data_IF_377071585013
#
_entry.id   IF_377071585013
#
_cell.length_a   1.000
_cell.length_b   1.000
_cell.length_c   1.000
_cell.angle_alpha   90.00
_cell.angle_beta   90.00
_cell.angle_gamma   90.00
#
_symmetry.space_group_name_H-M   'P 1'
#
loop_
_entity.id
_entity.type
_entity.pdbx_description
1 polymer ?
#
# COMPACT_ATOMS: atom_id res chain seq x y z
N UNK A 1 -1.02 -2.27 -24.68
CA UNK A 1 -0.02 -1.59 -23.93
C UNK A 1 -0.30 -0.76 -22.73
N UNK A 2 0.30 -0.95 -21.37
CA UNK A 2 0.15 -0.98 -20.24
C UNK A 2 0.12 1.19 -20.00
N UNK A 3 1.37 1.34 -21.15
CA UNK A 3 1.31 3.07 -21.22
C UNK A 3 0.08 3.77 -21.94
N UNK A 4 -0.59 3.09 -23.18
CA UNK A 4 -1.56 3.44 -22.97
C UNK A 4 -3.03 3.90 -22.47
N UNK A 5 -3.04 2.84 -21.93
CA UNK A 5 -3.96 2.31 -20.50
C UNK A 5 -4.15 3.36 -19.53
N UNK A 6 -2.39 3.86 -18.92
CA UNK A 6 -2.80 4.76 -18.53
C UNK A 6 -3.12 6.12 -18.58
N UNK A 7 -2.37 6.75 -19.79
CA UNK A 7 -2.83 7.46 -20.74
C UNK A 7 -4.25 7.85 -21.02
N UNK A 8 -5.09 6.42 -21.24
CA UNK A 8 -6.84 6.87 -21.46
C UNK A 8 -7.61 7.50 -19.89
N UNK A 9 -6.72 6.61 -18.69
CA UNK A 9 -7.13 7.05 -17.78
C UNK A 9 -6.49 8.36 -17.07
N UNK A 10 -5.58 8.94 -17.45
CA UNK A 10 -5.45 10.64 -17.42
C UNK A 10 -6.49 10.93 -18.21
N UNK A 11 -7.06 10.78 -19.50
CA UNK A 11 -8.08 11.48 -20.34
C UNK A 11 -9.57 11.39 -19.69
N UNK A 12 -9.69 10.15 -19.22
CA UNK A 12 -11.09 9.80 -18.81
C UNK A 12 -10.68 11.13 -17.46
N UNK A 13 -10.02 10.92 -16.51
CA UNK A 13 -9.41 11.57 -15.17
C UNK A 13 -9.69 13.36 -15.24
N UNK A 14 -9.16 13.62 -16.56
CA UNK A 14 -8.90 14.64 -17.01
C UNK A 14 -10.67 15.39 -17.16
N UNK A 15 -11.47 14.96 -17.40
CA UNK A 15 -13.18 15.03 -17.88
C UNK A 15 -13.60 14.78 -16.77
N UNK A 16 -13.06 14.64 -15.95
CA UNK A 16 -14.07 14.71 -14.36
C UNK A 16 -14.59 13.11 -14.01
N UNK A 17 -14.78 12.50 -15.10
CA UNK A 17 -14.99 10.83 -15.31
C UNK A 17 -13.96 9.88 -13.52
N UNK A 18 -14.78 9.61 -12.90
CA UNK A 18 -13.50 8.38 -12.20
C UNK A 18 -13.12 7.33 -12.96
N UNK A 19 -11.90 7.19 -13.04
CA UNK A 19 -11.32 6.36 -14.13
C UNK A 19 -10.03 5.43 -13.20
N UNK A 20 -10.02 4.27 -13.63
CA UNK A 20 -8.86 2.96 -12.72
C UNK A 20 -8.53 2.32 -13.85
N UNK A 21 -7.44 1.64 -13.66
CA UNK A 21 -6.43 0.95 -14.39
C UNK A 21 -6.37 -0.10 -13.30
N UNK A 22 -5.71 -1.54 -13.94
CA UNK A 22 -4.98 -2.48 -13.38
C UNK A 22 -3.88 -3.03 -13.93
N UNK A 23 -2.85 -3.65 -13.37
CA UNK A 23 -2.08 -4.37 -13.93
C UNK A 23 -1.21 -5.27 -12.58
N UNK A 24 -0.28 -5.51 -13.50
CA UNK A 24 1.00 -6.11 -12.26
C UNK A 24 2.33 -6.40 -12.53
N UNK A 25 2.96 -5.90 -11.65
CA UNK A 25 4.51 -5.99 -11.75
C UNK A 25 5.44 -5.15 -13.01
N UNK A 26 5.50 -5.94 -14.02
CA UNK A 26 5.85 -5.05 -14.96
C UNK A 26 5.15 -3.94 -15.93
N UNK A 27 3.94 -4.48 -15.91
CA UNK A 27 3.07 -3.60 -16.24
C UNK A 27 2.94 -2.35 -15.90
N UNK A 28 2.95 -2.21 -14.20
CA UNK A 28 2.94 -0.96 -13.36
C UNK A 28 4.23 -0.40 -13.46
N UNK A 29 5.47 -0.93 -13.66
CA UNK A 29 6.43 -0.09 -14.24
C UNK A 29 6.64 0.14 -15.38
N UNK A 30 5.71 -0.36 -16.33
CA UNK A 30 5.27 0.81 -17.62
C UNK A 30 4.49 1.88 -17.25
N UNK A 31 3.84 1.79 -16.45
CA UNK A 31 2.46 2.83 -15.91
C UNK A 31 3.42 3.96 -15.15
N UNK A 32 4.61 3.70 -14.65
CA UNK A 32 5.11 4.53 -13.95
C UNK A 32 5.22 6.19 -14.21
N UNK A 33 5.20 6.28 -15.34
CA UNK A 33 5.53 7.86 -15.99
C UNK A 33 4.28 8.40 -15.97
N UNK A 34 3.12 7.38 -16.39
CA UNK A 34 2.26 8.45 -16.38
C UNK A 34 1.34 8.17 -14.80
N UNK A 35 1.42 7.40 -14.16
CA UNK A 35 1.24 7.85 -12.53
C UNK A 35 1.31 9.27 -11.57
N UNK A 36 2.95 8.76 -12.34
CA UNK A 36 3.35 10.51 -11.83
C UNK A 36 3.22 11.64 -12.59
N UNK A 37 2.24 11.60 -13.78
CA UNK A 37 1.75 12.82 -14.64
C UNK A 37 0.56 12.80 -13.56
N UNK A 38 -0.26 11.63 -13.70
CA UNK A 38 -1.19 11.45 -12.82
C UNK A 38 -1.76 12.56 -11.41
N UNK A 39 -0.65 12.15 -10.71
CA UNK A 39 -0.12 13.21 -9.29
C UNK A 39 0.35 14.58 -9.72
N UNK A 40 1.13 14.22 -10.55
CA UNK A 40 1.87 16.12 -11.12
C UNK A 40 0.59 17.12 -11.53
N UNK A 41 -0.81 16.40 -12.26
CA UNK A 41 -1.49 16.91 -12.84
C UNK A 41 -3.08 17.35 -11.76
N UNK A 42 -2.40 16.37 -10.47
CA UNK A 42 -3.63 16.29 -9.78
C UNK A 42 -4.90 15.73 -9.98
N UNK A 43 -4.36 15.02 -10.67
CA UNK A 43 -6.18 13.98 -10.96
C UNK A 43 -6.27 12.61 -10.30
N UNK A 44 -7.45 12.44 -9.74
CA UNK A 44 -7.91 11.61 -8.65
C UNK A 44 -7.93 10.02 -9.61
N UNK A 45 -7.37 8.89 -9.42
CA UNK A 45 -6.87 7.66 -10.44
C UNK A 45 -7.12 6.40 -9.67
N UNK A 46 -7.76 5.02 -9.33
CA UNK A 46 -7.24 4.22 -8.60
C UNK A 46 -6.06 2.97 -9.60
N UNK A 47 -5.23 2.70 -8.85
CA UNK A 47 -4.72 1.67 -9.78
C UNK A 47 -4.62 0.58 -9.09
N UNK A 48 -5.23 -0.42 -9.68
CA UNK A 48 -4.97 -1.89 -8.97
C UNK A 48 -3.63 -2.64 -9.56
N UNK A 49 -2.67 -2.84 -8.02
CA UNK A 49 -1.54 -3.33 -8.85
C UNK A 49 -1.46 -5.04 -8.36
N UNK A 50 -1.98 -5.90 -9.02
CA UNK A 50 -1.96 -7.66 -8.50
C UNK A 50 -1.03 -8.56 -8.75
N UNK A 51 -0.26 -8.20 -7.39
CA UNK A 51 1.53 -8.68 -7.54
C UNK A 51 1.69 -10.19 -8.02
N UNK A 52 2.63 -10.69 -8.62
CA UNK A 52 3.01 -11.75 -9.21
C UNK A 52 4.41 -11.93 -9.03
N UNK A 53 4.96 -13.26 -9.07
CA UNK A 53 6.32 -13.41 -8.85
C UNK A 53 7.65 -12.65 -10.43
N UNK A 54 8.08 -11.94 -9.80
CA UNK A 54 9.28 -11.14 -10.44
C UNK A 54 10.62 -11.33 -10.12
N UNK A 55 11.85 -11.19 -10.16
CA UNK A 55 11.91 -9.68 -10.89
C UNK A 55 11.53 -10.51 -12.60
N UNK A 56 11.58 -8.96 -13.82
CA UNK A 56 11.75 -9.66 -15.00
C UNK A 56 10.08 -10.12 -15.49
N UNK A 57 10.39 -10.76 -16.88
CA UNK A 57 8.96 -11.53 -16.68
C UNK A 57 8.45 -12.20 -15.38
N UNK A 58 9.23 -12.92 -14.93
CA UNK A 58 9.01 -13.53 -13.60
C UNK A 58 7.56 -14.76 -13.60
N UNK A 59 7.35 -15.23 -12.56
CA UNK A 59 6.27 -16.24 -12.35
C UNK A 59 4.60 -15.95 -12.83
N UNK A 60 3.86 -16.18 -12.82
CA UNK A 60 2.28 -16.05 -12.62
C UNK A 60 1.87 -15.84 -11.77
N UNK A 61 2.61 -16.61 -10.51
CA UNK A 61 2.05 -16.77 -9.33
C UNK A 61 2.19 -15.92 -8.59
N UNK A 62 1.14 -15.74 -7.04
CA UNK A 62 1.40 -14.28 -6.37
C UNK A 62 2.84 -14.24 -5.82
N UNK A 63 2.64 -12.95 -5.62
CA UNK A 63 4.10 -12.47 -4.51
C UNK A 63 3.34 -11.46 -3.65
N UNK A 64 4.58 -10.81 -2.95
CA UNK A 64 4.24 -9.74 -2.42
C UNK A 64 5.78 -8.65 -2.54
N UNK A 65 6.60 -8.85 -3.95
CA UNK A 65 7.60 -8.70 -4.49
C UNK A 65 7.44 -6.85 -4.64
N UNK A 66 6.60 -6.37 -5.24
CA UNK A 66 6.05 -4.53 -5.14
C UNK A 66 6.06 -3.95 -4.08
N UNK A 67 6.27 -3.92 -2.75
CA UNK A 67 6.01 -3.24 -1.95
C UNK A 67 6.55 -2.32 -2.09
N UNK A 68 8.43 -2.22 -2.10
CA UNK A 68 9.10 -0.99 -2.54
C UNK A 68 8.87 0.22 -3.49
N UNK A 69 8.20 -0.71 -4.86
CA UNK A 69 7.81 0.20 -6.27
C UNK A 69 6.28 0.72 -5.70
N UNK A 70 5.33 -0.22 -5.26
CA UNK A 70 4.66 1.01 -4.87
C UNK A 70 4.70 2.14 -3.84
N UNK A 71 5.24 1.76 -2.73
CA UNK A 71 5.31 2.45 -1.26
C UNK A 71 6.59 3.88 -1.69
N UNK A 72 7.85 3.59 -2.42
CA UNK A 72 8.95 4.30 -2.53
C UNK A 72 9.17 4.65 -3.75
N UNK A 73 8.93 3.93 -5.17
CA UNK A 73 9.61 4.02 -6.01
C UNK A 73 8.78 4.27 -7.23
N UNK A 74 7.86 4.36 -7.69
CA UNK A 74 6.55 4.01 -8.33
C UNK A 74 6.45 4.98 -9.62
N UNK A 75 7.69 5.73 -9.22
CA UNK A 75 7.78 6.95 -10.39
C UNK A 75 8.86 8.22 -10.29
N UNK A 76 8.99 9.13 -11.21
CA UNK A 76 9.70 10.04 -10.95
C UNK A 76 9.34 11.02 -10.37
N UNK A 77 10.14 11.93 -9.55
CA UNK A 77 9.18 13.34 -9.58
C UNK A 77 9.21 13.17 -7.30
N UNK A 78 9.53 12.24 -6.99
CA UNK A 78 9.03 12.03 -5.70
C UNK A 78 7.36 12.25 -5.25
N UNK A 79 6.63 11.98 -5.97
CA UNK A 79 5.15 12.15 -5.09
C UNK A 79 4.98 10.85 -4.60
N UNK A 80 4.26 10.77 -4.06
CA UNK A 80 3.40 9.32 -3.00
C UNK A 80 2.06 9.59 -3.31
N UNK A 81 1.30 7.89 -3.77
CA UNK A 81 -0.04 7.30 -3.82
C UNK A 81 0.16 6.87 -2.25
N UNK A 82 -1.38 7.05 -1.52
CA UNK A 82 -1.37 6.51 -0.64
C UNK A 82 -1.87 4.63 -1.39
N UNK A 83 -1.34 4.19 -0.45
CA UNK A 83 -1.07 2.17 -0.84
C UNK A 83 -2.15 1.30 0.01
N UNK A 84 -3.33 1.16 -0.62
CA UNK A 84 -3.98 0.17 -0.03
C UNK A 84 -3.92 -1.42 0.32
N UNK A 85 -3.87 -2.52 1.09
CA UNK A 85 -3.34 -3.80 0.98
C UNK A 85 -4.42 -4.82 1.76
N UNK A 86 -5.35 -5.04 0.78
CA UNK A 86 -6.69 -6.14 0.60
C UNK A 86 -5.76 -7.13 1.44
N UNK A 87 -6.19 -8.07 2.61
CA UNK A 87 -6.10 -9.54 3.00
C UNK A 87 -7.25 -10.61 2.82
N UNK A 88 -8.23 -9.95 2.12
CA UNK A 88 -9.93 -10.51 1.72
C UNK A 88 -10.41 -9.81 0.99
N UNK A 89 -11.11 -10.76 -0.14
CA UNK A 89 -11.85 -10.18 -1.55
C UNK A 89 -13.02 -9.46 -0.88
N UNK A 90 -13.65 -9.22 0.40
CA UNK A 90 -14.53 -8.51 1.30
C UNK A 90 -13.62 -6.86 1.09
N UNK A 91 -12.52 -6.96 1.90
CA UNK A 91 -11.40 -6.21 1.71
C UNK A 91 -11.04 -5.46 0.54
N UNK A 92 -11.53 -6.19 -0.45
CA UNK A 92 -11.08 -5.76 -1.85
C UNK A 92 -11.57 -4.64 -2.28
N UNK A 93 -13.30 -5.63 -2.46
CA UNK A 93 -14.19 -4.14 -2.49
C UNK A 93 -14.30 -3.10 -1.70
N UNK A 94 -14.24 -3.55 0.12
CA UNK A 94 -14.11 -1.92 0.46
C UNK A 94 -12.96 -1.08 0.50
N UNK A 95 -12.09 -1.84 0.38
CA UNK A 95 -10.90 -0.60 -0.01
C UNK A 95 -11.42 -0.05 -1.61
N UNK A 96 -11.20 -1.00 -2.15
CA UNK A 96 -12.12 0.09 -3.91
C UNK A 96 -12.31 1.19 -4.10
N UNK A 97 -13.48 1.12 -3.28
CA UNK A 97 -14.49 2.07 -2.89
C UNK A 97 -13.79 3.40 -2.27
N UNK A 98 -13.06 2.69 -1.06
CA UNK A 98 -12.00 3.63 -0.27
C UNK A 98 -11.35 4.22 -1.10
N UNK A 99 -10.80 3.57 -2.40
CA UNK A 99 -9.63 4.27 -2.96
C UNK A 99 -10.33 5.25 -3.45
N UNK A 100 -11.44 5.40 -4.27
CA UNK A 100 -12.17 6.15 -5.42
C UNK A 100 -11.85 7.99 -4.43
N UNK A 101 -12.66 7.57 -2.85
CA UNK A 101 -13.21 8.32 -1.82
C UNK A 101 -11.96 9.14 -2.12
N UNK A 102 -10.81 8.58 -1.72
CA UNK A 102 -9.64 9.18 -0.87
C UNK A 102 -8.91 10.10 -2.42
N UNK A 103 -8.94 8.96 -3.78
CA UNK A 103 -8.74 9.86 -4.77
C UNK A 103 -9.17 10.87 -4.86
N UNK A 104 -10.50 11.11 -4.83
CA UNK A 104 -11.13 12.53 -5.28
C UNK A 104 -10.93 12.87 -3.90
N UNK A 105 -11.08 12.87 -2.57
CA UNK A 105 -10.47 14.20 -1.43
C UNK A 105 -9.50 14.36 -1.95
N UNK A 106 -8.37 13.76 -2.46
CA UNK A 106 -6.50 14.20 -2.40
C UNK A 106 -6.10 14.79 -4.11
N UNK A 107 -6.90 14.69 -4.28
CA UNK A 107 -7.07 14.83 -6.06
C UNK A 107 -5.80 14.23 -6.48
N UNK A 108 -5.08 12.88 -5.92
CA UNK A 108 -4.08 12.29 -6.02
C UNK A 108 -4.32 10.99 -6.59
N UNK A 109 -3.28 9.77 -7.22
CA UNK A 109 -3.84 8.62 -7.30
C UNK A 109 -3.83 8.01 -5.67
N UNK A 110 -4.59 6.78 -5.99
CA UNK A 110 -4.37 5.59 -4.90
C UNK A 110 -4.16 4.36 -5.80
N UNK A 111 -3.59 3.56 -5.26
CA UNK A 111 -3.17 2.26 -5.40
C UNK A 111 -3.63 1.31 -4.10
N UNK A 112 -4.14 0.53 -4.62
CA UNK A 112 -4.46 -0.58 -4.20
C UNK A 112 -3.76 -2.45 -4.25
N UNK A 113 -2.84 -1.96 -3.71
CA UNK A 113 -1.79 -3.49 -3.54
C UNK A 113 -2.25 -4.66 -3.08
N UNK A 114 -2.67 -5.40 -4.59
CA UNK A 114 -2.72 -6.78 -3.42
C UNK A 114 -2.43 -7.78 -4.32
N UNK A 115 -2.14 -9.20 -3.73
CA UNK A 115 -1.05 -10.22 -4.29
C UNK A 115 -1.67 -11.21 -5.25
N UNK A 116 -1.35 -11.90 -6.23
CA UNK A 116 -2.21 -12.47 -7.48
C UNK A 116 -3.47 -14.02 -6.64
N UNK A 117 -3.12 -13.89 -5.34
CA UNK A 117 -4.67 -14.86 -4.47
C UNK A 117 -5.25 -14.48 -4.39
N UNK A 118 -5.17 -12.88 -3.75
CA UNK A 118 -6.18 -12.27 -3.44
C UNK A 118 -7.21 -11.93 -5.09
N UNK A 119 -6.31 -11.74 -5.99
CA UNK A 119 -7.01 -11.58 -7.30
C UNK A 119 -7.50 -12.19 -7.99
N UNK A 120 -7.37 -13.71 -7.50
CA UNK A 120 -7.63 -15.03 -8.02
C UNK A 120 -8.39 -15.73 -7.28
N UNK A 121 -9.12 -15.69 -5.78
CA UNK A 121 -9.92 -16.46 -4.62
C UNK A 121 -11.26 -16.15 -4.95
N UNK A 122 -12.33 -17.07 -4.54
CA UNK A 122 -13.29 -16.44 -4.10
C UNK A 122 -14.11 -16.89 -3.16
N UNK A 123 -14.35 -15.93 -2.32
CA UNK A 123 -15.06 -15.95 -0.92
C UNK A 123 -16.36 -15.57 -0.75
N UNK A 124 -17.46 -15.43 0.33
CA UNK A 124 -18.04 -14.99 0.23
C UNK A 124 -18.15 -13.31 0.70
N UNK A 125 -18.72 -12.79 -0.50
CA UNK A 125 -18.74 -11.36 -0.13
C UNK A 125 -20.61 -10.59 0.12
N UNK A 126 -20.63 -9.65 0.95
CA UNK A 126 -21.58 -8.73 1.07
C UNK A 126 -21.12 -7.28 -0.09
N UNK A 127 -21.62 -7.23 -1.48
CA UNK A 127 -21.62 -6.04 -1.66
C UNK A 127 -22.31 -4.58 -1.12
N UNK A 128 -21.51 -3.88 -1.07
CA UNK A 128 -21.88 -2.12 -0.72
C UNK A 128 -23.37 -1.44 -1.46
N UNK A 129 -24.16 -0.76 -1.05
CA UNK A 129 -24.67 0.06 -1.50
C UNK A 129 -24.36 0.71 -2.69
N UNK A 130 -25.16 0.43 -3.97
CA UNK A 130 -24.47 1.15 -5.13
C UNK A 130 -24.64 2.87 -5.13
N UNK A 131 -23.06 3.14 -5.03
CA UNK A 131 -23.36 4.88 -4.93
C UNK A 131 -23.42 4.97 -6.66
N UNK A 132 -23.62 6.65 -6.61
CA UNK A 132 -24.03 7.09 -7.79
C UNK A 132 -22.95 7.56 -7.83
N UNK A 133 -22.13 7.53 -9.51
CA UNK A 133 -20.60 8.10 -9.53
C UNK A 133 -20.36 9.88 -9.16
N UNK A 134 -19.75 9.95 -8.39
CA UNK A 134 -19.22 11.56 -8.00
C UNK A 134 -18.70 12.48 -9.61
N UNK A 135 -19.48 13.24 -10.54
CA UNK A 135 -18.68 13.79 -11.19
C UNK A 135 -17.55 15.02 -10.07
N UNK A 136 -16.26 14.97 -10.37
CA UNK A 136 -15.42 16.06 -9.65
C UNK A 136 -15.27 16.93 -10.56
N UNK A 137 -15.11 18.49 -10.10
CA UNK A 137 -15.26 19.32 -10.61
C UNK A 137 -13.89 20.01 -10.59
N UNK A 138 -13.01 20.31 -11.81
CA UNK A 138 -11.82 20.81 -11.97
C UNK A 138 -11.74 22.27 -11.09
N UNK A 139 -12.94 23.07 -10.81
CA UNK A 139 -13.11 24.22 -10.17
C UNK A 139 -12.64 24.45 -8.92
N UNK A 140 -11.56 24.98 -8.36
CA UNK A 140 -10.70 24.42 -6.84
C UNK A 140 -9.34 24.89 -7.30
N UNK A 141 -8.51 24.73 -6.22
CA UNK A 141 -7.25 25.20 -6.12
C UNK A 141 -5.95 24.60 -6.87
N UNK A 142 -6.36 23.48 -7.60
CA UNK A 142 -5.42 23.14 -8.57
C UNK A 142 -6.06 23.71 -10.32
N UNK A 143 -7.10 24.58 -10.40
CA UNK A 143 -7.13 24.66 -11.65
C UNK A 143 -6.12 26.34 -11.22
N UNK A 144 -6.39 26.74 -10.04
CA UNK A 144 -5.77 28.30 -9.85
C UNK A 144 -4.29 27.78 -10.51
N UNK A 145 -3.44 26.92 -10.45
CA UNK A 145 -1.94 26.69 -10.94
C UNK A 145 -1.84 26.35 -12.41
N UNK A 146 -3.02 25.22 -12.54
CA UNK A 146 -2.92 25.00 -14.43
C UNK A 146 -3.93 26.35 -15.44
N UNK A 147 -4.39 27.02 -14.73
CA UNK A 147 -5.50 27.89 -15.53
C UNK A 147 -5.75 29.04 -14.11
N UNK A 148 -4.09 30.08 -14.22
CA UNK A 148 -4.53 31.44 -13.79
C UNK A 148 -5.79 31.69 -14.87
N UNK A 149 -6.56 32.72 -13.33
CA UNK A 149 -7.81 33.59 -14.10
C UNK A 149 -7.59 34.20 -15.69
N UNK A 150 -8.12 34.03 -16.00
CA UNK A 150 -8.23 34.61 -17.69
C UNK A 150 -8.22 33.42 -19.02
N UNK A 151 -7.73 32.38 -18.35
CA UNK A 151 -7.86 31.67 -20.05
C UNK A 151 -9.00 31.04 -19.71
N UNK A 152 -10.08 31.51 -20.87
CA UNK A 152 -11.35 30.65 -21.16
C UNK A 152 -11.52 29.20 -21.75
N UNK A 153 -10.52 28.52 -21.14
CA UNK A 153 -10.03 26.90 -21.40
C UNK A 153 -9.37 25.96 -19.81
N UNK A 154 -9.93 25.11 -20.00
CA UNK A 154 -9.40 24.16 -18.78
C UNK A 154 -8.17 23.65 -19.49
N UNK A 155 -6.68 23.77 -18.43
CA UNK A 155 -5.85 23.32 -18.77
C UNK A 155 -5.43 22.41 -17.69
N UNK A 156 -5.34 20.74 -18.14
CA UNK A 156 -4.98 19.88 -16.96
C UNK A 156 -3.44 19.91 -17.74
N UNK A 157 -2.38 19.76 -16.80
CA UNK A 157 -1.14 19.69 -17.02
C UNK A 157 -0.30 19.27 -16.27
N UNK A 158 1.17 18.22 -15.76
CA UNK A 158 1.61 18.18 -15.13
C UNK A 158 3.45 19.22 -15.51
N UNK A 159 2.97 19.56 -16.28
CA UNK A 159 4.15 20.24 -16.59
C UNK A 159 3.96 21.79 -16.18
N UNK A 160 4.86 22.60 -15.26
CA UNK A 160 5.12 23.54 -14.70
C UNK A 160 5.98 24.35 -15.11
N UNK A 161 6.66 25.02 -15.55
CA UNK A 161 7.96 25.61 -16.40
C UNK A 161 8.45 26.44 -15.40
N UNK A 162 7.65 27.42 -14.52
CA UNK A 162 8.23 28.69 -13.94
C UNK A 162 8.44 27.31 -12.36
N UNK A 163 9.90 27.50 -11.90
CA UNK A 163 9.80 26.78 -10.81
C UNK A 163 9.34 27.20 -9.47
N UNK A 164 9.02 28.70 -9.37
CA UNK A 164 7.61 28.63 -7.99
C UNK A 164 6.33 28.19 -8.33
N UNK A 165 5.61 27.37 -9.27
CA UNK A 165 4.45 27.73 -9.32
C UNK A 165 4.57 25.67 -8.83
N UNK A 166 6.03 25.33 -9.38
CA UNK A 166 6.42 23.59 -9.48
C UNK A 166 6.50 23.29 -7.40
N UNK A 167 7.27 24.60 -6.79
CA UNK A 167 7.55 24.41 -5.92
C UNK A 167 6.33 24.46 -4.77
N UNK A 168 5.28 25.50 -5.23
CA UNK A 168 3.66 25.97 -4.34
C UNK A 168 3.12 24.22 -4.22
N UNK A 169 3.10 23.63 -5.88
CA UNK A 169 2.54 22.22 -5.79
C UNK A 169 3.30 20.98 -4.65
N UNK A 170 3.82 21.26 -4.75
CA UNK A 170 5.10 19.93 -4.27
C UNK A 170 5.21 20.58 -2.56
N UNK A 171 4.95 21.96 -2.19
CA UNK A 171 4.76 21.99 -0.69
C UNK A 171 3.63 21.37 -0.15
N UNK A 172 2.37 21.90 -1.31
CA UNK A 172 1.49 21.31 -1.05
C UNK A 172 0.82 20.23 -0.78
N UNK A 173 1.71 19.33 -1.73
CA UNK A 173 2.13 17.90 -1.56
C UNK A 173 2.42 17.26 -0.12
N UNK A 174 3.66 17.71 -0.03
CA UNK A 174 4.34 17.76 1.13
C UNK A 174 3.24 17.90 2.77
N UNK A 175 2.45 19.01 2.54
CA UNK A 175 0.90 19.27 3.67
C UNK A 175 0.33 18.52 3.21
N UNK A 176 0.02 17.31 2.41
CA UNK A 176 -1.20 16.48 2.33
C UNK A 176 -0.29 15.46 2.68
N UNK A 177 1.00 14.91 2.58
CA UNK A 177 1.58 13.38 2.80
C UNK A 177 1.52 13.29 4.08
N UNK A 178 2.04 14.79 5.14
CA UNK A 178 1.45 14.70 6.52
C UNK A 178 0.32 14.53 7.05
N UNK A 179 -0.86 15.21 6.17
CA UNK A 179 -2.30 14.80 6.52
C UNK A 179 -2.54 13.83 6.91
N UNK A 180 -1.90 12.80 5.54
CA UNK A 180 -1.95 11.40 5.42
C UNK A 180 -1.70 9.97 6.71
N UNK A 181 -0.50 10.61 7.15
CA UNK A 181 -0.08 9.94 8.00
C UNK A 181 -1.02 9.89 9.58
N UNK A 182 -1.70 11.84 9.76
CA UNK A 182 -2.35 11.37 10.58
C UNK A 182 -3.61 10.43 10.68
N UNK A 183 -4.37 10.96 9.41
CA UNK A 183 -6.03 10.30 8.97
C UNK A 183 -6.69 9.23 8.27
N UNK A 184 -5.34 8.68 7.33
CA UNK A 184 -5.46 7.92 6.92
C UNK A 184 -4.50 6.31 6.62
N UNK A 185 -4.03 6.13 7.93
CA UNK A 185 -3.26 5.38 8.61
C UNK A 185 -4.31 4.02 8.75
N UNK A 186 -4.68 2.79 8.40
CA UNK A 186 -4.99 2.18 8.68
C UNK A 186 -4.33 0.91 8.93
N UNK A 187 -4.55 -0.03 10.23
CA UNK A 187 -3.91 -1.24 10.43
C UNK A 187 -4.68 -2.22 11.44
N UNK A 188 -4.68 -3.32 11.60
CA UNK A 188 -5.38 -4.43 12.00
C UNK A 188 -4.21 -4.12 13.14
N UNK A 189 -4.90 -4.53 14.60
CA UNK A 189 -4.16 -5.13 15.79
C UNK A 189 -4.49 -5.97 16.42
N UNK A 190 -3.89 -7.50 16.48
CA UNK A 190 -4.64 -8.92 16.78
C UNK A 190 -3.34 -9.61 18.27
N UNK A 191 -4.43 -9.81 18.90
CA UNK A 191 -3.83 -9.92 20.26
C UNK A 191 -2.54 -9.39 20.40
N UNK A 192 -2.60 -8.17 20.85
CA UNK A 192 -0.96 -7.55 20.88
C UNK A 192 -1.57 -6.97 22.46
N UNK A 193 -2.24 -7.49 23.35
CA UNK A 193 -2.56 -6.97 24.52
C UNK A 193 -2.21 -7.46 25.47
N UNK A 194 -1.29 -8.78 25.33
CA UNK A 194 -0.09 -9.72 25.97
C UNK A 194 1.05 -10.02 25.20
N UNK A 195 0.89 -9.96 24.04
CA UNK A 195 2.29 -10.18 23.35
C UNK A 195 3.23 -10.23 23.53
N UNK A 196 4.43 -10.67 23.70
CA UNK A 196 5.53 -10.95 23.89
C UNK A 196 6.33 -11.01 22.33
N UNK A 197 6.00 -11.14 21.14
CA UNK A 197 6.30 -11.63 19.77
C UNK A 197 5.39 -11.10 18.85
N UNK A 198 5.60 -10.27 18.43
CA UNK A 198 4.96 -9.25 17.27
C UNK A 198 5.14 -9.95 15.80
N UNK A 199 4.32 -10.20 14.98
CA UNK A 199 4.31 -10.60 13.99
C UNK A 199 3.52 -9.56 12.97
N UNK A 200 4.70 -8.67 11.42
CA UNK A 200 4.51 -8.01 11.09
C UNK A 200 3.78 -8.45 9.58
N UNK A 201 2.68 -8.42 8.66
CA UNK A 201 2.43 -9.00 7.99
C UNK A 201 0.91 -8.17 6.92
N UNK A 202 1.40 -8.37 5.85
CA UNK A 202 0.34 -7.45 5.20
C UNK A 202 -0.34 -8.31 4.21
N UNK A 203 -1.75 -7.89 3.40
CA UNK A 203 -1.99 -8.88 2.40
C UNK A 203 -2.25 -10.62 2.86
N UNK A 204 -2.37 -11.27 1.85
CA UNK A 204 -2.48 -12.81 1.82
C UNK A 204 -1.52 -13.31 2.90
N UNK A 205 -0.15 -12.90 3.37
CA UNK A 205 0.60 -13.10 4.19
C UNK A 205 0.13 -13.20 5.57
N UNK A 206 -0.58 -11.90 6.03
CA UNK A 206 -1.45 -11.23 6.99
C UNK A 206 -2.72 -12.68 7.13
N UNK A 207 -3.09 -13.53 6.52
CA UNK A 207 -4.10 -14.60 6.52
C UNK A 207 -3.49 -15.91 7.28
N UNK A 208 -2.29 -15.86 6.85
CA UNK A 208 -1.49 -17.52 7.39
C UNK A 208 -0.44 -16.99 8.38
N UNK A 209 -0.45 -15.59 8.90
CA UNK A 209 0.05 -15.36 10.23
C UNK A 209 -0.85 -15.28 11.54
N UNK A 210 -2.27 -15.04 10.86
CA UNK A 210 -3.31 -14.82 11.91
C UNK A 210 -3.53 -16.60 12.27
N UNK A 211 -3.39 -17.65 11.35
CA UNK A 211 -3.32 -18.90 11.72
C UNK A 211 -2.48 -19.31 12.40
N UNK A 212 -1.49 -19.15 12.12
CA UNK A 212 0.37 -19.00 13.20
C UNK A 212 0.36 -18.82 14.41
N UNK A 213 -0.92 -17.78 14.78
CA UNK A 213 -0.85 -17.37 16.02
C UNK A 213 -1.55 -17.85 16.89
N UNK A 214 -2.77 -18.41 15.76
CA UNK A 214 -3.47 -19.19 17.16
C UNK A 214 -2.63 -20.60 17.46
N UNK A 215 -1.79 -20.91 16.62
CA UNK A 215 -1.11 -22.45 16.85
C UNK A 215 0.53 -21.92 17.73
N UNK A 216 0.94 -20.94 17.77
CA UNK A 216 1.45 -19.98 18.63
C UNK A 216 1.46 -20.25 20.43
N UNK A 217 0.25 -19.54 20.06
CA UNK A 217 -0.59 -19.51 21.58
C UNK A 217 -1.34 -20.70 22.11
N UNK A 218 -1.68 -21.93 21.48
CA UNK A 218 -1.89 -23.23 21.48
C UNK A 218 -0.57 -23.86 21.89
N UNK A 219 0.85 -23.54 21.81
CA UNK A 219 2.39 -23.58 22.40
C UNK A 219 2.49 -23.01 23.49
N UNK A 220 1.77 -21.82 24.33
CA UNK A 220 1.62 -21.07 25.23
C UNK A 220 2.52 -19.68 25.12
N UNK A 221 3.25 -19.57 23.42
CA UNK A 221 3.68 -18.45 22.94
C UNK A 221 3.04 -17.70 22.66
N UNK A 222 3.25 -16.40 23.64
CA UNK A 222 2.26 -15.38 23.38
C UNK A 222 2.74 -14.21 21.92
N UNK A 223 1.94 -15.08 20.81
CA UNK A 223 2.46 -14.10 19.89
C UNK A 223 1.16 -13.06 19.38
N UNK A 224 1.49 -12.01 18.83
CA UNK A 224 0.33 -10.99 18.09
C UNK A 224 0.44 -10.36 16.91
N UNK A 225 -0.25 -9.63 16.48
CA UNK A 225 0.62 -9.45 14.82
C UNK A 225 -0.53 -7.94 14.95
N UNK A 226 0.60 -6.79 13.90
CA UNK A 226 0.22 -5.97 13.13
C UNK A 226 0.26 -6.02 12.01
N UNK A 227 -1.02 -5.73 11.47
CA UNK A 227 -1.39 -5.73 9.91
C UNK A 227 -1.41 -4.49 9.35
N UNK A 228 -0.45 -3.90 8.59
CA UNK A 228 -0.58 -3.08 7.96
C UNK A 228 -2.14 -3.30 6.77
N UNK A 229 -2.98 -1.90 6.46
CA UNK A 229 -3.84 -2.16 5.25
C UNK A 229 -3.55 -1.23 4.61
N UNK A 230 -3.08 0.12 5.30
CA UNK A 230 -2.33 1.11 4.81
C UNK A 230 -0.98 0.84 4.65
N UNK A 231 -0.10 0.43 3.59
CA UNK A 231 1.39 0.38 3.21
C UNK A 231 2.10 1.96 2.94
N UNK A 232 1.16 2.37 2.34
CA UNK A 232 1.12 3.94 2.53
C UNK A 232 0.28 5.20 2.89
N UNK A 233 0.33 5.75 4.01
CA UNK A 233 0.88 5.61 4.87
C UNK A 233 1.30 4.55 5.64
N UNK A 234 2.27 4.44 6.23
CA UNK A 234 2.79 3.53 7.39
C UNK A 234 2.35 3.39 8.65
N UNK A 235 1.62 2.86 9.02
CA UNK A 235 0.97 2.31 10.93
C UNK A 235 2.62 2.81 11.53
N UNK A 236 3.26 3.74 11.63
CA UNK A 236 4.26 3.75 12.74
C UNK A 236 3.38 3.72 13.81
N UNK A 237 2.66 4.65 14.68
CA UNK A 237 2.26 4.66 15.81
C UNK A 237 1.62 3.04 16.20
N UNK A 238 1.84 2.27 15.53
CA UNK A 238 0.99 1.10 16.38
C UNK A 238 2.20 -0.06 16.38
N UNK A 239 3.23 0.79 15.92
CA UNK A 239 4.64 0.14 15.61
C UNK A 239 5.55 0.80 17.01
N UNK A 240 5.42 2.17 17.16
CA UNK A 240 5.63 2.38 18.01
C UNK A 240 5.55 2.76 19.69
N UNK A 241 3.91 2.05 19.34
CA UNK A 241 3.17 2.28 20.99
C UNK A 241 3.40 0.32 21.69
N UNK A 242 4.33 -0.35 21.07
CA UNK A 242 4.99 -1.77 21.69
C UNK A 242 5.73 -1.09 23.03
N UNK A 243 5.40 -2.21 24.20
CA UNK A 243 5.44 -2.13 25.46
C UNK A 243 6.91 -2.98 25.06
N UNK A 244 8.46 -1.69 25.60
CA UNK A 244 9.39 -2.03 24.90
C UNK A 244 10.06 -3.14 26.32
N UNK A 245 9.30 -3.70 27.27
CA UNK A 245 9.60 -4.48 28.20
C UNK A 245 8.98 -5.57 28.59
N UNK A 246 8.17 -6.05 27.23
CA UNK A 246 7.42 -6.60 26.92
C UNK A 246 7.89 -7.45 26.10
N UNK A 247 7.55 -6.63 24.68
CA UNK A 247 7.81 -7.44 23.60
C UNK A 247 9.51 -7.65 23.19
N UNK A 248 9.76 -8.73 23.06
CA UNK A 248 11.04 -9.42 22.95
C UNK A 248 11.39 -8.96 21.20
N UNK A 249 10.97 -9.51 20.39
CA UNK A 249 11.42 -9.02 18.92
C UNK A 249 10.15 -8.88 18.02
N UNK A 250 10.28 -8.11 16.51
CA UNK A 250 9.43 -8.74 15.56
C UNK A 250 9.48 -9.84 14.47
N UNK A 251 8.86 -10.03 14.05
CA UNK A 251 8.77 -10.75 12.36
C UNK A 251 8.48 -10.63 11.81
N UNK A 252 9.02 -10.11 10.30
CA UNK A 252 8.42 -9.14 9.28
C UNK A 252 8.25 -11.09 8.01
N UNK A 253 6.92 -10.64 7.77
CA UNK A 253 6.47 -12.02 7.22
C UNK A 253 5.69 -11.25 6.15
N UNK A 254 6.24 -11.46 4.95
CA UNK A 254 5.93 -11.45 3.40
C UNK A 254 6.16 -12.60 2.36
N UNK A 255 5.28 -12.69 0.82
CA UNK A 255 5.68 -13.34 0.04
C UNK A 255 6.72 -12.76 -0.96
N UNK A 256 8.29 -12.70 -0.16
CA UNK A 256 8.96 -11.64 -0.94
C UNK A 256 10.33 -12.12 -0.16
N UNK A 257 11.56 -12.15 -1.32
CA UNK A 257 12.49 -12.43 -0.38
C UNK A 257 13.85 -11.36 -1.50
N UNK A 258 14.66 -10.69 -0.78
CA UNK A 258 14.25 -10.63 0.91
C UNK A 258 13.45 -9.77 1.29
N UNK A 259 12.82 -9.90 2.19
CA UNK A 259 11.30 -8.64 2.69
C UNK A 259 11.49 -7.11 2.37
N UNK A 260 10.91 -7.07 2.63
CA UNK A 260 10.40 -5.27 1.51
C UNK A 260 10.37 -4.20 2.75
N UNK A 261 9.28 -4.49 3.68
CA UNK A 261 8.40 -4.19 4.92
C UNK A 261 9.38 -3.76 6.04
N UNK A 262 10.21 -4.79 6.36
CA UNK A 262 11.12 -4.39 6.89
C UNK A 262 12.02 -3.23 7.43
N UNK A 263 12.46 -2.50 6.33
CA UNK A 263 12.84 -1.24 6.44
C UNK A 263 11.83 -0.45 6.89
N UNK A 264 10.61 0.04 6.63
CA UNK A 264 9.44 0.78 7.49
C UNK A 264 9.48 0.35 8.77
N UNK A 265 9.57 -1.55 9.24
CA UNK A 265 9.54 -1.58 10.49
C UNK A 265 9.96 -1.03 11.33
N UNK A 266 11.91 -1.09 10.93
CA UNK A 266 13.42 -0.56 11.61
C UNK A 266 13.05 0.78 11.83
N UNK A 267 12.63 1.53 10.60
CA UNK A 267 12.53 2.75 10.65
C UNK A 267 11.32 3.33 11.77
N UNK A 268 9.74 2.74 12.02
CA UNK A 268 9.06 3.29 12.60
C UNK A 268 9.61 2.68 13.99
N UNK A 269 10.14 1.20 14.61
CA UNK A 269 10.77 1.18 15.99
C UNK A 269 11.92 1.98 15.92
N UNK A 270 12.61 2.64 15.25
CA UNK A 270 13.87 3.04 15.73
C UNK A 270 15.25 2.27 16.05
N UNK A 271 15.00 0.82 15.61
CA UNK A 271 15.67 -0.25 15.97
C UNK A 271 15.70 -0.48 17.42
N UNK A 272 14.27 -0.42 18.32
CA UNK A 272 14.29 -0.72 19.84
C UNK A 272 13.72 -2.09 19.85
N UNK A 273 13.99 -2.86 19.04
CA UNK A 273 13.33 -4.79 19.25
C UNK A 273 14.28 -4.94 18.06
N UNK A 274 15.10 -6.25 18.06
CA UNK A 274 15.27 -7.10 16.90
C UNK A 274 14.48 -7.69 16.05
N UNK A 275 14.37 -7.22 14.57
CA UNK A 275 13.28 -7.98 13.64
C UNK A 275 14.15 -8.64 12.66
N UNK A 276 13.46 -9.63 12.52
CA UNK A 276 13.40 -11.29 11.75
C UNK A 276 12.89 -10.84 10.41
N UNK A 277 13.19 -11.90 9.70
CA UNK A 277 12.46 -12.21 8.61
C UNK A 277 11.82 -13.59 8.67
N UNK A 278 10.71 -13.91 7.89
CA UNK A 278 10.32 -14.82 7.16
C UNK A 278 9.39 -14.64 6.20
N UNK A 279 10.20 -14.76 5.16
CA UNK A 279 9.94 -15.07 3.46
C UNK A 279 9.75 -15.99 2.51
N UNK A 280 8.62 -15.91 1.78
CA UNK A 280 8.74 -17.09 0.76
C UNK A 280 8.58 -15.84 -0.96
N UNK A 281 9.51 -16.34 -1.98
CA UNK A 281 9.04 -15.42 -3.06
C UNK A 281 9.30 -16.41 -4.39
N UNK A 282 9.09 -15.62 -5.22
CA UNK A 282 9.08 -16.75 -6.88
C UNK A 282 7.74 -17.36 -7.34
N UNK A 283 6.89 -16.99 -5.58
CA UNK A 283 5.23 -17.60 -6.45
C UNK A 283 5.29 -19.25 -5.35
N UNK A 284 6.42 -19.34 -4.33
CA UNK A 284 5.66 -19.86 -3.59
C UNK A 284 5.42 -19.43 -2.23
N UNK A 285 4.03 -19.74 -2.55
CA UNK A 285 3.51 -19.79 -0.75
C UNK A 285 3.68 -19.75 0.47
N UNK A 286 3.64 -19.06 1.28
CA UNK A 286 4.34 -18.88 2.91
C UNK A 286 3.45 -19.77 3.69
N UNK A 287 3.71 -20.51 4.29
CA UNK A 287 2.81 -21.47 5.04
C UNK A 287 2.91 -21.31 6.73
N UNK A 288 1.78 -21.29 7.20
CA UNK A 288 1.35 -21.10 8.91
C UNK A 288 2.79 -21.83 9.64
N UNK A 289 2.94 -23.17 9.36
CA UNK A 289 4.12 -24.02 10.24
C UNK A 289 5.27 -23.26 9.43
N UNK A 290 5.91 -22.82 8.29
CA UNK A 290 6.95 -21.98 8.27
C UNK A 290 6.93 -20.19 8.92
N UNK A 291 6.09 -20.03 9.21
CA UNK A 291 5.96 -19.04 10.25
C UNK A 291 5.93 -19.14 12.04
N UNK A 292 5.26 -20.05 12.01
CA UNK A 292 5.74 -21.06 13.44
C UNK A 292 6.93 -21.38 13.46
N UNK A 293 7.79 -21.79 12.78
CA UNK A 293 9.24 -22.57 13.27
C UNK A 293 9.92 -21.31 12.89
N UNK A 294 10.23 -20.17 12.00
CA UNK A 294 10.63 -18.72 12.08
C UNK A 294 10.14 -17.57 13.35
N UNK A 295 9.31 -18.16 14.02
CA UNK A 295 9.06 -17.56 15.05
C UNK A 295 9.73 -17.86 16.19
N UNK A 296 9.51 -19.26 16.92
CA UNK A 296 10.55 -20.39 17.62
C UNK A 296 12.12 -20.55 17.41
N UNK A 297 12.66 -20.32 15.73
CA UNK A 297 13.79 -20.23 15.58
C UNK A 297 14.54 -18.79 15.71
N UNK A 298 13.80 -17.88 16.41
CA UNK A 298 13.98 -16.30 16.23
C UNK A 298 14.26 -16.11 17.96
N UNK A 299 13.01 -17.45 18.83
CA UNK A 299 13.37 -17.66 20.23
C UNK A 299 14.07 -18.00 20.53
N UNK A 300 14.83 -18.86 19.64
CA UNK A 300 16.18 -20.06 20.25
C UNK A 300 17.41 -19.38 20.17
N UNK A 301 17.64 -18.52 19.30
CA UNK A 301 18.26 -17.17 19.11
C UNK A 301 18.51 -16.09 19.98
N UNK A 302 17.18 -15.55 20.89
CA UNK A 302 17.08 -14.47 21.94
C UNK A 302 17.66 -14.98 23.15
N UNK A 303 17.46 -16.61 23.40
CA UNK A 303 17.87 -17.31 24.64
C UNK A 303 19.04 -17.36 24.54
N UNK A 304 20.07 -17.27 23.96
CA UNK A 304 21.67 -17.95 23.76
C UNK A 304 22.57 -16.10 23.57
#
# INVERSE_FOLDING_TARGET
>A
SETASVCMVYGAAAMGTLAMTSSSGPGISLKAEGISTLAGACLPAVIVNVMRGGPGLGAIQAAQSDYLHATKALGHGGFRVIVLAPSTVQEAIDLTYKAFDLAIRYRNPVMVLMDGWIGSMMEPVTLPEAKEPVTFSYTGWGAKYFNPSGVGVNVVTSCLLEPEYQELLNIRAGEMYEEWKEKEVLAEEYLLDDAEYVIVAYGTAARAARTAIGELRGKCIRAGMIRPVSLYPFPVESLKSLDRNRVKFLVDTEMTLPVQMMDDIRLAVADAFPVYSCGRSGGVILTNEEIVEAVEKAIAKEVR
#
